data_IF_862159286809
#
_entry.id   IF_862159286809
#
_cell.length_a   1.000
_cell.length_b   1.000
_cell.length_c   1.000
_cell.angle_alpha   90.00
_cell.angle_beta   90.00
_cell.angle_gamma   90.00
#
_symmetry.space_group_name_H-M   'P 1'
#
loop_
_entity.id
_entity.type
_entity.pdbx_description
1 polymer ?
#
# COMPACT_ATOMS: atom_id res chain seq x y z
N UNK A 1 -1.55 -25.79 6.39
CA UNK A 1 -1.39 -24.05 6.54
C UNK A 1 -1.85 -23.06 6.05
N UNK A 2 -3.54 -22.49 6.20
CA UNK A 2 -3.70 -21.44 5.64
C UNK A 2 -2.36 -20.12 5.34
N UNK A 3 -2.18 -19.91 4.16
CA UNK A 3 -1.24 -19.02 3.77
C UNK A 3 -2.06 -17.50 3.88
N UNK A 4 -0.81 -16.72 4.59
CA UNK A 4 -1.33 -15.18 5.18
C UNK A 4 -1.61 -14.48 4.09
N UNK A 5 -2.41 -13.25 4.94
CA UNK A 5 -2.65 -12.17 3.38
C UNK A 5 -1.69 -11.38 3.66
N UNK A 6 -1.40 -10.99 3.03
CA UNK A 6 -0.27 -9.32 2.29
C UNK A 6 -0.98 -8.37 2.51
N UNK A 7 -0.43 -7.45 3.58
CA UNK A 7 -0.88 -6.13 3.93
C UNK A 7 -0.62 -5.15 2.71
N UNK A 8 -0.68 -4.43 2.01
CA UNK A 8 -0.15 -3.65 0.11
C UNK A 8 -0.42 -2.31 1.07
N UNK A 9 0.26 -1.61 1.39
CA UNK A 9 0.45 -0.28 1.81
C UNK A 9 1.12 0.50 1.89
N UNK A 10 0.97 1.68 1.77
CA UNK A 10 2.12 2.90 1.09
C UNK A 10 2.87 2.96 2.64
N UNK A 11 4.45 3.33 2.59
CA UNK A 11 5.34 3.64 3.41
C UNK A 11 4.91 4.69 4.36
N UNK A 12 3.98 5.57 4.26
CA UNK A 12 3.64 6.75 4.97
C UNK A 12 2.85 6.52 6.26
N UNK A 13 2.01 5.34 6.08
CA UNK A 13 1.13 4.68 7.23
C UNK A 13 2.18 3.87 8.33
N UNK A 14 3.66 3.41 7.30
CA UNK A 14 4.41 2.25 8.74
C UNK A 14 4.67 3.11 10.15
N UNK A 15 3.85 2.44 11.23
CA UNK A 15 4.49 2.88 12.45
C UNK A 15 2.95 3.30 12.68
N UNK A 16 2.45 3.86 11.91
CA UNK A 16 1.13 4.79 12.52
C UNK A 16 -0.39 4.00 13.10
N UNK A 17 -1.21 4.58 13.72
CA UNK A 17 -2.37 4.44 14.30
C UNK A 17 -3.48 4.05 12.77
N UNK A 18 -3.14 4.41 11.73
CA UNK A 18 -3.49 4.02 10.72
C UNK A 18 -3.33 3.01 10.32
N UNK A 19 -2.07 2.36 10.36
CA UNK A 19 -1.73 1.38 9.94
C UNK A 19 -2.61 -0.31 10.99
N UNK A 20 -2.52 0.22 12.19
CA UNK A 20 -2.62 -0.80 13.39
C UNK A 20 -4.27 -0.86 13.08
N UNK A 21 -4.67 0.00 13.35
CA UNK A 21 -6.75 0.11 12.26
C UNK A 21 -6.47 -0.75 11.37
N UNK A 22 -6.57 -0.27 9.99
CA UNK A 22 -5.91 -1.27 9.11
C UNK A 22 -5.49 -2.91 9.53
N UNK A 23 -4.58 -3.04 10.30
CA UNK A 23 -4.77 -4.62 10.28
C UNK A 23 -5.67 -5.27 11.27
N UNK A 24 -5.96 -4.29 12.39
CA UNK A 24 -7.66 -4.85 12.71
C UNK A 24 -8.66 -5.26 12.03
N UNK A 25 -9.23 -4.27 11.08
CA UNK A 25 -10.17 -4.37 10.09
C UNK A 25 -9.32 -5.72 9.52
N UNK A 26 -8.40 -6.02 9.02
CA UNK A 26 -8.18 -6.95 8.07
C UNK A 26 -8.31 -8.18 8.74
N UNK A 27 -7.74 -8.32 9.87
CA UNK A 27 -7.89 -9.57 10.99
C UNK A 27 -8.93 -10.10 11.53
N UNK A 28 -10.12 -9.00 11.73
CA UNK A 28 -11.16 -9.25 11.58
C UNK A 28 -12.12 -9.76 10.32
N UNK A 29 -11.88 -9.02 9.26
CA UNK A 29 -12.85 -9.71 8.07
C UNK A 29 -12.43 -10.57 7.36
N UNK A 30 -11.04 -10.96 7.60
CA UNK A 30 -10.08 -12.10 6.55
C UNK A 30 -9.33 -13.19 7.27
N UNK A 31 -9.50 -12.92 7.92
CA UNK A 31 -8.00 -13.70 9.00
C UNK A 31 -8.91 -14.41 10.52
N UNK A 32 -10.26 -14.19 10.80
CA UNK A 32 -11.12 -14.77 11.83
C UNK A 32 -10.47 -14.13 13.09
N UNK A 33 -10.12 -12.82 13.10
CA UNK A 33 -9.43 -12.21 14.48
C UNK A 33 -7.85 -12.85 14.90
N UNK A 34 -7.74 -13.83 13.73
CA UNK A 34 -5.80 -13.63 14.15
C UNK A 34 -5.34 -12.71 13.41
N UNK A 35 -4.20 -11.42 13.96
CA UNK A 35 -3.26 -10.55 13.51
C UNK A 35 -2.30 -11.19 12.93
N UNK A 36 -1.80 -12.45 13.55
CA UNK A 36 -1.06 -13.49 12.95
C UNK A 36 -0.68 -14.05 11.39
N UNK A 37 -2.14 -13.66 11.03
CA UNK A 37 -2.39 -14.35 9.45
C UNK A 37 -1.88 -13.09 8.74
N UNK A 38 -1.21 -12.24 9.12
CA UNK A 38 -1.50 -10.57 8.31
C UNK A 38 0.11 -10.80 7.81
N UNK A 39 0.91 -10.45 6.39
CA UNK A 39 1.89 -10.34 6.72
C UNK A 39 2.26 -8.81 6.35
N UNK A 40 2.51 -8.22 7.34
CA UNK A 40 2.54 -6.69 7.02
C UNK A 40 3.87 -6.35 6.75
N UNK A 41 4.32 -6.16 5.55
CA UNK A 41 6.02 -5.67 5.20
C UNK A 41 6.51 -4.35 5.92
N UNK A 42 6.00 -3.75 7.08
CA UNK A 42 6.47 -2.91 8.13
C UNK A 42 6.89 -4.11 9.26
N UNK A 43 8.03 -4.77 8.91
CA UNK A 43 8.02 -5.25 10.13
C UNK A 43 9.86 -5.51 10.49
N UNK A 44 10.24 -5.29 11.59
CA UNK A 44 11.91 -5.84 11.49
C UNK A 44 12.81 -6.92 10.70
N UNK A 45 11.75 -7.70 10.48
CA UNK A 45 12.46 -9.36 9.32
C UNK A 45 12.11 -8.46 8.31
N UNK A 46 11.58 -7.58 7.89
CA UNK A 46 11.57 -7.30 6.30
C UNK A 46 12.12 -6.30 6.00
N UNK A 47 12.31 -5.54 7.14
CA UNK A 47 13.81 -4.18 7.00
C UNK A 47 15.06 -4.80 6.51
N UNK A 48 15.38 -6.02 7.44
CA UNK A 48 16.51 -6.65 7.28
C UNK A 48 16.50 -7.02 6.41
N UNK A 49 15.89 -8.04 5.82
CA UNK A 49 15.77 -8.61 4.38
C UNK A 49 15.79 -8.26 3.03
N UNK A 50 15.14 -6.75 2.84
CA UNK A 50 15.16 -5.65 2.53
C UNK A 50 16.43 -4.89 1.77
N UNK A 51 17.17 -4.79 3.19
CA UNK A 51 18.83 -4.32 2.88
C UNK A 51 19.67 -5.00 2.52
N UNK A 52 19.21 -6.30 3.22
CA UNK A 52 19.99 -7.40 2.82
C UNK A 52 19.91 -7.81 1.78
N UNK A 53 19.23 -8.12 0.89
CA UNK A 53 18.96 -7.40 -0.74
C UNK A 53 19.32 -6.59 -1.48
N UNK A 54 19.55 -5.67 -1.05
CA UNK A 54 19.83 -3.99 -1.92
C UNK A 54 21.35 -4.07 -1.65
N UNK A 55 21.93 -5.12 -1.09
CA UNK A 55 23.79 -5.19 -0.94
C UNK A 55 23.88 -5.90 -2.32
N UNK A 56 22.87 -6.62 -2.85
CA UNK A 56 23.19 -7.97 -4.16
C UNK A 56 24.16 -7.18 -5.11
N UNK A 57 24.75 -7.17 -5.79
CA UNK A 57 25.95 -7.08 -7.07
C UNK A 57 25.08 -6.66 -7.51
N UNK A 58 25.13 -8.16 -8.49
CA UNK A 58 24.38 -8.36 -9.85
C UNK A 58 22.84 -8.03 -10.06
N UNK A 59 22.13 -7.24 -9.30
CA UNK A 59 21.29 -6.64 -9.72
C UNK A 59 20.85 -4.93 -9.48
N UNK A 60 21.70 -4.76 -9.17
CA UNK A 60 21.60 -2.60 -9.08
C UNK A 60 20.94 -2.10 -10.00
N UNK A 61 21.09 -2.43 -11.40
CA UNK A 61 20.23 -1.48 -12.52
C UNK A 61 18.81 -2.63 -12.67
N UNK A 62 18.23 -3.49 -11.75
CA UNK A 62 17.09 -4.19 -12.02
C UNK A 62 16.42 -4.27 -10.55
N UNK A 63 17.20 -3.83 -9.42
CA UNK A 63 16.41 -4.08 -8.13
C UNK A 63 15.62 -3.31 -7.64
N UNK A 64 16.00 -1.87 -8.23
CA UNK A 64 14.40 -0.86 -7.54
C UNK A 64 15.04 -0.30 -6.50
N UNK A 65 16.20 -0.15 -5.91
CA UNK A 65 16.98 -0.50 -3.86
C UNK A 65 16.24 -1.25 -3.16
N UNK A 66 15.86 -2.49 -3.85
CA UNK A 66 16.09 -3.39 -2.94
C UNK A 66 14.53 -4.21 -2.55
N UNK A 67 13.39 -3.12 -3.52
CA UNK A 67 12.14 -3.66 -3.79
C UNK A 67 11.67 -5.34 -4.11
N UNK A 68 13.13 -5.84 -5.15
CA UNK A 68 12.93 -7.49 -5.51
C UNK A 68 12.38 -8.28 -4.15
N UNK A 69 12.91 -8.02 -2.89
CA UNK A 69 13.02 -9.38 -2.03
C UNK A 69 11.81 -9.16 -1.64
N UNK A 70 10.73 -8.71 -1.95
CA UNK A 70 9.14 -8.88 -2.02
C UNK A 70 8.97 -9.68 -2.64
N UNK A 71 8.66 -9.09 -3.73
CA UNK A 71 8.46 -10.18 -5.19
C UNK A 71 9.06 -11.80 -5.24
N UNK A 72 10.02 -11.62 -4.74
CA UNK A 72 11.02 -13.03 -4.77
C UNK A 72 10.84 -13.58 -3.26
N UNK A 73 10.80 -12.88 -2.71
CA UNK A 73 10.72 -14.18 -0.94
C UNK A 73 9.58 -13.82 0.17
N UNK A 74 8.76 -12.61 -0.19
CA UNK A 74 7.75 -12.38 0.78
C UNK A 74 6.35 -12.74 -0.21
N UNK A 75 6.30 -12.16 -0.71
CA UNK A 75 4.75 -12.18 -1.74
C UNK A 75 4.34 -14.09 -2.07
N UNK A 76 5.59 -14.90 -2.81
CA UNK A 76 5.14 -16.02 -3.24
C UNK A 76 4.89 -16.90 -1.72
N UNK A 77 5.01 -16.53 -0.67
CA UNK A 77 4.66 -17.31 0.82
C UNK A 77 3.17 -16.97 1.09
N UNK A 78 2.37 -15.59 0.60
CA UNK A 78 0.98 -15.46 0.53
C UNK A 78 0.23 -15.78 0.34
N UNK A 79 -0.63 -16.06 0.68
CA UNK A 79 -2.60 -16.48 -0.22
C UNK A 79 -3.10 -15.50 -1.28
N UNK A 80 -2.97 -14.15 -0.58
CA UNK A 80 -3.60 -12.90 -1.40
C UNK A 80 -3.08 -11.95 -0.59
N UNK A 81 -3.73 -10.75 -1.19
CA UNK A 81 -3.21 -9.65 -0.58
C UNK A 81 -4.40 -8.41 -0.29
N UNK A 82 -4.18 -7.55 0.67
CA UNK A 82 -5.03 -6.69 0.90
C UNK A 82 -4.64 -5.33 0.84
N UNK A 83 -5.21 -4.28 -0.05
CA UNK A 83 -4.52 -3.39 -0.47
C UNK A 83 -5.45 -2.02 -0.19
N UNK A 84 -4.39 -1.29 0.77
CA UNK A 84 -4.81 0.41 0.96
C UNK A 84 -4.52 1.88 -0.11
N UNK A 85 -5.45 2.02 -0.67
CA UNK A 85 -5.36 3.36 -1.61
C UNK A 85 -4.63 4.50 -0.78
N UNK A 86 -4.28 5.46 -1.42
CA UNK A 86 -5.07 6.35 -0.89
C UNK A 86 -6.16 7.15 -0.47
N UNK A 87 -6.66 8.21 0.23
CA UNK A 87 -8.14 8.38 -0.03
C UNK A 87 -8.80 8.57 -0.68
N UNK A 88 -8.35 8.83 -1.70
CA UNK A 88 -9.06 9.54 -3.84
C UNK A 88 -9.46 7.92 -4.06
N UNK A 89 -8.91 6.87 -3.52
CA UNK A 89 -8.61 5.35 -4.27
C UNK A 89 -7.73 5.27 -4.99
N UNK A 90 -6.60 6.36 -5.39
CA UNK A 90 -5.18 5.70 -6.24
C UNK A 90 -4.03 5.40 -5.25
N UNK A 91 -3.73 4.38 -6.27
CA UNK A 91 -2.97 3.34 -5.36
C UNK A 91 -1.19 3.98 -5.89
N UNK A 92 -0.18 4.06 -5.07
CA UNK A 92 0.95 3.96 -4.83
C UNK A 92 1.70 3.04 -5.73
N UNK A 93 2.23 3.47 -6.96
CA UNK A 93 3.01 2.39 -7.70
C UNK A 93 3.70 0.77 -7.01
N UNK A 94 3.96 0.79 -6.25
CA UNK A 94 4.75 -0.36 -5.31
C UNK A 94 3.02 -0.51 -4.47
N UNK A 95 2.19 -0.43 -4.42
CA UNK A 95 0.94 -1.18 -3.43
C UNK A 95 0.06 -1.27 -5.15
N UNK A 96 0.13 -0.97 -6.05
CA UNK A 96 -0.59 -1.41 -7.52
C UNK A 96 0.22 -2.57 -7.67
N UNK A 97 1.66 -2.56 -7.75
CA UNK A 97 2.80 -3.75 -8.55
C UNK A 97 2.15 -4.72 -7.61
N UNK A 98 2.06 -4.85 -6.52
CA UNK A 98 2.08 -6.00 -4.99
C UNK A 98 0.52 -7.01 -5.72
N UNK A 99 -0.49 -5.78 -5.86
CA UNK A 99 -1.48 -6.49 -6.33
C UNK A 99 -1.47 -6.61 -7.48
N UNK A 100 -1.34 -6.57 -8.51
CA UNK A 100 -0.80 -7.12 -9.86
C UNK A 100 -0.32 -8.22 -9.93
N UNK A 101 0.65 -8.54 -9.26
CA UNK A 101 1.50 -9.41 -9.03
C UNK A 101 0.79 -10.94 -8.21
N UNK A 102 -0.22 -10.56 -7.29
CA UNK A 102 -0.66 -11.54 -6.91
C UNK A 102 -1.84 -12.14 -7.71
N UNK A 103 -2.52 -11.21 -8.35
CA UNK A 103 -3.62 -10.98 -9.39
C UNK A 103 -3.05 -11.87 -10.43
N UNK A 104 -2.38 -11.95 -11.52
CA UNK A 104 -1.49 -12.46 -12.31
C UNK A 104 -1.27 -13.63 -11.94
N UNK A 105 -1.08 -14.03 -10.62
CA UNK A 105 -1.25 -15.74 -10.26
C UNK A 105 -2.73 -16.05 -9.79
N UNK A 106 -3.50 -15.61 -10.27
CA UNK A 106 -4.80 -16.06 -9.48
C UNK A 106 -5.10 -16.12 -8.41
N UNK A 107 -4.09 -15.09 -7.64
CA UNK A 107 -4.59 -15.08 -6.11
C UNK A 107 -5.75 -14.07 -6.23
N UNK A 108 -6.48 -14.03 -4.78
CA UNK A 108 -7.20 -12.65 -4.44
C UNK A 108 -6.71 -11.66 -4.38
N UNK A 109 -6.96 -10.77 -4.44
CA UNK A 109 -6.70 -9.28 -4.17
C UNK A 109 -8.13 -8.51 -3.81
N UNK A 110 -7.87 -7.93 -2.68
CA UNK A 110 -8.99 -7.16 -1.38
C UNK A 110 -8.82 -5.81 -1.61
N UNK A 111 -9.39 -4.95 -1.57
CA UNK A 111 -9.75 -3.70 -1.96
C UNK A 111 -10.00 -3.12 -0.11
N UNK A 112 -9.15 -2.72 0.64
CA UNK A 112 -9.77 -1.36 1.20
C UNK A 112 -10.02 0.13 1.03
N UNK A 113 -11.08 0.03 1.34
CA UNK A 113 -11.88 1.51 0.71
C UNK A 113 -12.81 2.27 2.00
N UNK A 114 -13.13 3.33 2.08
CA UNK A 114 -13.84 4.19 2.57
C UNK A 114 -15.22 3.50 2.11
N UNK A 115 -16.34 3.29 2.77
CA UNK A 115 -17.69 3.34 2.37
C UNK A 115 -18.76 4.22 1.99
N UNK A 116 -19.93 3.88 0.93
CA UNK A 116 -20.07 4.78 0.03
C UNK A 116 -20.66 5.80 0.96
N UNK A 117 -21.27 5.59 2.15
CA UNK A 117 -21.66 6.90 3.13
C UNK A 117 -20.95 7.97 3.61
N UNK A 118 -19.75 8.16 2.86
CA UNK A 118 -18.68 9.22 3.04
C UNK A 118 -18.24 9.34 1.94
N UNK A 119 -18.39 10.75 1.39
CA UNK A 119 -18.04 11.08 0.37
C UNK A 119 -16.75 11.64 0.00
N UNK A 120 -16.56 12.11 0.95
CA UNK A 120 -14.88 12.64 1.48
C UNK A 120 -14.56 12.44 2.79
N UNK A 121 -13.60 11.25 3.22
CA UNK A 121 -12.82 11.31 4.41
C UNK A 121 -12.09 12.46 4.49
N UNK A 122 -12.43 12.94 5.70
CA UNK A 122 -12.21 13.94 6.72
C UNK A 122 -11.05 13.35 7.78
N UNK A 123 -10.08 14.05 8.36
CA UNK A 123 -9.43 13.86 10.06
C UNK A 123 -10.25 13.37 10.84
N UNK A 124 -11.32 13.97 11.26
CA UNK A 124 -12.11 13.02 12.38
C UNK A 124 -13.09 11.64 11.75
N UNK A 125 -13.28 11.25 10.48
CA UNK A 125 -13.64 10.47 10.23
C UNK A 125 -12.22 9.38 10.31
N UNK A 126 -11.02 10.01 9.80
CA UNK A 126 -9.59 8.82 10.00
C UNK A 126 -9.46 8.82 11.70
N UNK A 127 -9.63 9.54 12.56
CA UNK A 127 -10.09 9.09 14.08
C UNK A 127 -10.57 8.36 14.91
N UNK A 128 -12.01 8.54 14.98
CA UNK A 128 -12.86 7.71 14.69
C UNK A 128 -12.81 6.15 13.86
N UNK A 129 -12.10 6.23 12.83
CA UNK A 129 -11.91 4.82 12.00
C UNK A 129 -10.36 4.46 12.84
N UNK A 130 -9.70 4.86 13.54
CA UNK A 130 -8.59 4.59 14.27
C UNK A 130 -8.93 4.27 15.74
N UNK A 131 -10.25 4.60 16.06
CA UNK A 131 -10.50 4.51 17.55
C UNK A 131 -11.24 3.60 17.50
N UNK A 132 -12.08 3.11 16.11
CA UNK A 132 -12.68 1.59 16.64
C UNK A 132 -13.31 1.65 15.04
N UNK A 133 -11.95 0.31 14.27
CA UNK A 133 -12.12 -0.14 12.91
C UNK A 133 -12.86 -0.83 12.37
N UNK A 134 -13.67 -1.27 13.42
CA UNK A 134 -14.80 -2.28 12.88
C UNK A 134 -15.98 -1.72 13.42
N UNK A 135 -16.41 -1.12 14.46
CA UNK A 135 -17.50 -0.53 14.75
C UNK A 135 -18.01 0.78 14.05
N UNK A 136 -17.28 1.39 13.59
CA UNK A 136 -16.50 2.87 12.82
C UNK A 136 -17.40 2.62 11.48
N UNK A 137 -17.76 1.37 10.98
CA UNK A 137 -17.98 1.37 9.51
C UNK A 137 -17.54 2.13 8.68
N UNK A 138 -16.37 2.71 8.73
CA UNK A 138 -16.04 3.86 7.79
C UNK A 138 -15.22 3.74 6.60
N UNK A 139 -14.72 2.16 7.27
CA UNK A 139 -14.03 1.11 5.96
C UNK A 139 -14.01 0.18 6.00
N UNK A 140 -14.25 -0.68 4.70
CA UNK A 140 -14.81 -2.36 4.22
C UNK A 140 -13.29 -2.59 3.59
N UNK A 141 -13.56 -3.94 3.73
CA UNK A 141 -12.86 -4.69 2.38
C UNK A 141 -13.85 -5.59 1.42
N UNK A 142 -13.12 -5.43 0.87
CA UNK A 142 -13.90 -6.05 -0.82
C UNK A 142 -12.61 -6.87 -1.25
N UNK A 143 -13.39 -8.05 -2.48
CA UNK A 143 -12.22 -8.48 -3.42
C UNK A 143 -12.41 -7.03 -4.80
N UNK A 144 -11.14 -7.29 -5.09
CA UNK A 144 -11.23 -6.67 -6.24
C UNK A 144 -12.49 -7.55 -7.38
N UNK A 145 -12.74 -6.40 -8.77
CA UNK A 145 -13.48 -6.46 -9.91
C UNK A 145 -12.09 -6.95 -10.67
N UNK A 146 -12.73 -7.72 -11.44
CA UNK A 146 -11.57 -7.32 -12.80
C UNK A 146 -11.53 -5.82 -13.66
N UNK A 147 -12.16 -5.23 -13.66
CA UNK A 147 -11.92 -4.21 -14.34
C UNK A 147 -11.44 -3.12 -13.71
N UNK A 148 -11.54 -3.11 -12.23
CA UNK A 148 -10.86 -2.18 -11.30
C UNK A 148 -9.22 -2.53 -11.45
N UNK A 149 -9.08 -4.05 -11.33
CA UNK A 149 -7.72 -5.02 -11.92
C UNK A 149 -6.75 -4.60 -13.17
N UNK A 150 -7.63 -4.54 -13.80
CA UNK A 150 -7.34 -3.91 -15.60
C UNK A 150 -7.20 -2.76 -15.62
N UNK A 151 -7.80 -1.44 -14.44
CA UNK A 151 -7.38 0.13 -14.27
C UNK A 151 -6.26 -0.08 -13.63
N UNK A 152 -5.86 -1.21 -12.96
CA UNK A 152 -4.42 -0.59 -12.10
C UNK A 152 -3.57 -1.22 -13.22
N UNK A 153 -3.41 -1.48 -14.38
CA UNK A 153 -2.19 -1.70 -14.93
C UNK A 153 -1.86 -0.73 -15.35
N UNK A 154 -0.58 0.06 -15.38
CA UNK A 154 0.21 0.99 -16.12
C UNK A 154 0.50 0.67 -17.46
N UNK A 155 -0.01 0.75 -18.65
CA UNK A 155 0.40 0.49 -20.17
C UNK A 155 2.15 1.38 -20.08
N UNK A 156 2.71 1.14 -20.81
CA UNK A 156 4.01 1.93 -20.89
C UNK A 156 4.08 3.28 -21.28
N UNK A 157 2.60 3.34 -22.38
CA UNK A 157 1.99 4.28 -22.64
C UNK A 157 0.77 5.16 -21.90
N UNK A 158 0.27 4.23 -21.17
CA UNK A 158 -0.76 4.78 -20.59
C UNK A 158 -0.92 4.97 -19.50
N UNK A 159 -1.54 6.20 -18.95
CA UNK A 159 -1.51 6.62 -17.46
C UNK A 159 -2.83 5.69 -16.63
N UNK A 160 -2.48 4.92 -16.26
CA UNK A 160 -3.29 4.01 -15.73
C UNK A 160 -4.37 4.81 -14.46
N UNK A 161 -5.86 4.77 -14.87
CA UNK A 161 -6.91 5.27 -13.98
C UNK A 161 -6.98 5.35 -12.52
N UNK A 162 -5.76 3.98 -12.26
CA UNK A 162 -6.11 4.31 -10.37
C UNK A 162 -4.77 4.26 -10.07
N UNK A 163 -3.25 3.67 -11.09
CA UNK A 163 -2.23 3.46 -9.90
C UNK A 163 -1.53 4.78 -10.72
N UNK A 164 -1.06 5.19 -9.29
CA UNK A 164 0.34 6.79 -9.65
C UNK A 164 1.23 6.46 -10.68
N UNK A 165 2.00 7.55 -10.88
CA UNK A 165 3.42 7.40 -11.83
C UNK A 165 4.39 7.12 -10.60
N UNK A 166 5.59 6.99 -10.66
CA UNK A 166 6.47 6.96 -9.78
C UNK A 166 6.80 8.03 -9.09
N UNK A 167 7.07 9.43 -10.21
CA UNK A 167 6.77 10.86 -9.29
C UNK A 167 5.68 11.29 -8.58
N UNK A 168 4.66 10.88 -8.81
CA UNK A 168 3.37 11.16 -8.03
C UNK A 168 3.54 10.17 -7.00
N UNK A 169 3.53 8.88 -7.08
CA UNK A 169 3.79 8.36 -5.73
C UNK A 169 4.40 8.96 -4.77
N UNK A 170 5.85 9.41 -5.17
CA UNK A 170 6.87 9.65 -4.44
C UNK A 170 6.58 11.15 -3.98
N UNK A 171 5.41 11.93 -4.47
CA UNK A 171 5.05 13.13 -4.23
C UNK A 171 4.07 13.57 -2.71
N UNK A 172 3.28 11.94 -3.44
CA UNK A 172 1.96 12.07 -1.89
C UNK A 172 2.88 10.95 -0.90
N UNK A 173 3.48 10.68 -0.73
CA UNK A 173 4.32 9.74 0.29
C UNK A 173 5.30 10.78 1.25
N UNK A 174 5.78 12.03 0.38
CA UNK A 174 7.03 12.45 1.04
C UNK A 174 6.37 13.97 1.09
N UNK A 175 7.25 14.39 2.18
CA UNK A 175 7.07 16.08 1.85
C UNK A 175 8.35 16.69 1.28
N UNK A 176 9.64 15.68 1.80
CA UNK A 176 11.35 15.99 1.68
C UNK A 176 11.33 14.24 0.94
N UNK A 177 11.73 14.05 -0.38
CA UNK A 177 11.83 12.74 -0.88
C UNK A 177 13.27 12.02 0.35
N UNK A 178 12.66 10.97 0.97
CA UNK A 178 13.75 10.28 1.75
C UNK A 178 14.18 10.63 3.04
N UNK A 179 13.44 12.28 3.53
CA UNK A 179 13.84 12.58 4.57
C UNK A 179 12.57 12.99 5.82
N UNK A 180 11.46 13.41 5.27
CA UNK A 180 10.41 13.86 6.02
C UNK A 180 9.13 13.18 5.06
N UNK A 181 8.10 12.22 6.07
CA UNK A 181 7.20 11.76 5.01
C UNK A 181 6.14 12.57 5.24
N UNK A 182 4.98 12.42 4.49
CA UNK A 182 3.85 13.13 4.38
C UNK A 182 2.65 12.57 5.15
N UNK A 183 1.98 12.53 6.09
CA UNK A 183 0.82 12.31 6.62
C UNK A 183 -0.41 11.81 6.11
N UNK A 184 -0.53 10.38 6.57
CA UNK A 184 -1.46 9.45 5.28
C UNK A 184 -2.36 10.18 4.56
N UNK A 185 -3.36 11.38 5.64
CA UNK A 185 -4.30 11.91 5.82
C UNK A 185 -4.27 12.95 4.09
N UNK A 186 -3.03 13.25 4.24
CA UNK A 186 -2.73 14.40 3.81
C UNK A 186 -2.13 13.93 2.17
N UNK A 187 -2.14 12.80 1.81
CA UNK A 187 -1.33 12.59 0.46
C UNK A 187 -2.42 12.66 -0.44
N UNK A 188 -3.95 12.21 -0.16
CA UNK A 188 -4.15 12.49 -2.09
C UNK A 188 -4.24 13.99 -2.19
N UNK A 189 -4.05 15.09 -1.01
CA UNK A 189 -4.06 16.44 -1.33
C UNK A 189 -2.91 16.84 -2.80
N UNK A 190 -1.84 16.62 -2.49
CA UNK A 190 -0.92 16.41 -3.67
C UNK A 190 -1.11 15.60 -4.95
N UNK A 191 -0.87 16.99 -5.82
CA UNK A 191 -0.98 16.16 -7.16
C UNK A 191 0.35 17.04 -7.81
N UNK A 192 1.07 16.33 -9.14
CA UNK A 192 2.02 17.16 -9.62
C UNK A 192 1.92 18.31 -10.32
N UNK A 193 2.65 19.10 -10.48
CA UNK A 193 4.17 19.26 -10.35
C UNK A 193 5.05 19.05 -9.20
N UNK A 194 6.17 18.36 -9.00
CA UNK A 194 6.64 18.10 -8.05
C UNK A 194 7.16 19.43 -7.66
N UNK A 195 7.19 20.06 -6.26
CA UNK A 195 7.42 21.54 -6.09
C UNK A 195 9.43 21.43 -5.71
N UNK A 196 9.63 22.89 -5.68
CA UNK A 196 11.32 23.28 -5.29
C UNK A 196 11.65 22.72 -4.52
N UNK A 197 12.45 21.94 -3.84
CA UNK A 197 13.30 21.57 -2.78
C UNK A 197 12.68 19.82 -2.16
N UNK A 198 11.61 19.19 -3.64
CA UNK A 198 11.16 17.91 -2.77
C UNK A 198 12.21 17.17 -3.02
N UNK A 199 13.39 16.95 -4.20
CA UNK A 199 14.36 16.14 -4.09
C UNK A 199 15.45 17.14 -3.28
N UNK A 200 15.88 16.39 -2.22
CA UNK A 200 17.28 17.11 -1.38
C UNK A 200 18.67 16.75 -2.19
N UNK A 201 18.96 17.96 -2.89
CA UNK A 201 20.43 18.17 -3.67
C UNK A 201 20.58 17.73 -5.12
N UNK A 202 19.10 18.59 -5.80
CA UNK A 202 19.03 19.47 -7.56
C UNK A 202 19.70 20.24 -6.69
#
# INVERSE_FOLDING_TARGET
MDKKIYFAHAINTYGTDIEKAAEQLISHVLCGGDRGQIENPNTPIHQKGYTEYAKRAEQADKNHGGMNYFFDLVLPKCGGCVTMPFLDGKFGLGVAGEALWFADRGKTVWLMEPTRDVDDITHENLELFIAGPISSGLFRIRPFSIAQLGMLRVEKEAVSSLALTHEETRLRTWLVYGKAMRPYENAHLVSLPIPEGFYPGN
#
